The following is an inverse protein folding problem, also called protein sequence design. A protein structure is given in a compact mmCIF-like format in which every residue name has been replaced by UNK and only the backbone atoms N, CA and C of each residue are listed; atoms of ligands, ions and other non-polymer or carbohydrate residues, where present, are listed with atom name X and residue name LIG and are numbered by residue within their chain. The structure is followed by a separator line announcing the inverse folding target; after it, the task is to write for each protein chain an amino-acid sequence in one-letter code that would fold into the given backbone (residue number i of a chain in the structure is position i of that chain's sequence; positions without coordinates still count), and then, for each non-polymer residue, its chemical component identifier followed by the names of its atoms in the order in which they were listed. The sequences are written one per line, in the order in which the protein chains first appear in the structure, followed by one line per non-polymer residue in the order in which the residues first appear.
data_IF_436847552900
#
_entry.id   IF_436847552900
#
_cell.length_a   1.000
_cell.length_b   1.000
_cell.length_c   1.000
_cell.angle_alpha   90.00
_cell.angle_beta   90.00
_cell.angle_gamma   90.00
#
_symmetry.space_group_name_H-M   'P 1'
#
loop_
_entity.id
_entity.type
_entity.pdbx_description
1 polymer ?
#
# COMPACT_ATOMS: atom_id res chain seq x y z
N UNK A 1 20.01 9.14 29.60
CA UNK A 1 21.00 8.81 27.67
C UNK A 1 20.38 8.96 26.87
N UNK A 2 20.90 10.15 25.84
CA UNK A 2 20.18 11.14 24.98
C UNK A 2 19.80 10.57 23.96
N UNK A 3 20.48 9.16 23.21
CA UNK A 3 20.24 8.18 22.26
C UNK A 3 19.07 7.21 22.86
N UNK A 4 18.44 6.78 23.78
CA UNK A 4 17.54 6.45 24.08
C UNK A 4 16.24 7.02 23.57
N UNK A 5 16.26 8.51 24.17
CA UNK A 5 15.22 9.52 23.72
C UNK A 5 15.05 9.57 22.27
N UNK A 6 16.19 9.74 21.21
CA UNK A 6 16.14 9.80 19.96
C UNK A 6 15.50 8.56 19.47
N UNK A 7 16.22 7.66 19.53
CA UNK A 7 15.07 6.20 19.12
C UNK A 7 13.92 6.31 19.01
N UNK A 8 12.96 6.68 20.96
CA UNK A 8 11.77 6.92 20.07
C UNK A 8 11.01 7.72 20.20
N UNK A 9 11.59 8.97 19.98
CA UNK A 9 11.04 9.56 18.67
C UNK A 9 11.40 9.23 17.35
N UNK A 10 12.13 8.22 16.85
CA UNK A 10 12.40 8.09 15.84
C UNK A 10 11.17 7.45 15.54
N UNK A 11 11.07 6.25 16.95
CA UNK A 11 9.79 4.95 16.31
C UNK A 11 8.53 5.66 16.72
N UNK A 12 8.04 6.61 17.15
CA UNK A 12 6.88 7.46 16.95
C UNK A 12 6.60 8.10 15.61
N UNK A 13 7.57 8.47 15.03
CA UNK A 13 7.79 9.12 13.92
C UNK A 13 7.40 8.21 12.94
N UNK A 14 8.38 6.77 12.70
CA UNK A 14 8.23 5.87 11.96
C UNK A 14 6.83 5.84 12.16
N UNK A 15 5.62 5.30 13.26
CA UNK A 15 4.04 4.80 13.37
C UNK A 15 3.46 5.57 12.78
N UNK A 16 3.56 7.46 12.78
CA UNK A 16 2.89 8.03 12.51
C UNK A 16 3.42 8.13 10.65
N UNK A 17 3.73 7.77 10.46
CA UNK A 17 4.19 7.75 8.68
C UNK A 17 3.68 6.18 8.54
N UNK A 18 3.66 5.26 9.28
CA UNK A 18 3.14 4.21 9.14
C UNK A 18 1.57 4.10 8.45
N UNK A 19 1.31 4.86 9.75
CA UNK A 19 -0.54 4.81 9.63
C UNK A 19 -0.73 6.11 8.58
N UNK A 20 -0.43 6.74 7.73
CA UNK A 20 -0.53 8.19 7.11
C UNK A 20 -0.50 7.53 5.68
N UNK A 21 0.42 6.41 5.13
CA UNK A 21 0.90 5.37 4.54
C UNK A 21 -0.42 4.58 4.20
N UNK A 22 -1.12 4.06 5.26
CA UNK A 22 -2.21 3.09 5.59
C UNK A 22 -3.72 3.62 5.04
N UNK A 23 -3.55 5.05 5.74
CA UNK A 23 -4.91 5.84 5.35
C UNK A 23 -4.69 6.07 3.65
N UNK A 24 -3.81 6.46 3.29
CA UNK A 24 -3.56 7.02 1.96
C UNK A 24 -3.95 6.32 0.97
N UNK A 25 -3.37 4.75 1.24
CA UNK A 25 -3.52 3.46 0.61
C UNK A 25 -5.21 3.53 0.64
N UNK A 26 -6.17 3.32 1.54
CA UNK A 26 -7.53 2.81 1.86
C UNK A 26 -8.32 3.93 1.41
N UNK A 27 -7.79 5.06 1.10
CA UNK A 27 -8.65 6.26 0.40
C UNK A 27 -8.34 5.68 -1.51
N UNK A 28 -7.65 4.74 -1.87
CA UNK A 28 -7.39 4.21 -3.21
C UNK A 28 -8.96 3.36 -3.66
N UNK A 29 -8.98 3.75 -4.91
CA UNK A 29 -9.96 2.46 -5.31
C UNK A 29 -9.63 1.04 -5.06
N UNK A 30 -10.42 0.05 -5.07
CA UNK A 30 -10.13 -1.51 -4.57
C UNK A 30 -9.67 -1.59 -5.84
N UNK A 31 -8.94 -3.02 -6.29
CA UNK A 31 -8.44 -3.46 -7.34
C UNK A 31 -7.41 -3.02 -8.54
N UNK A 32 -7.74 -3.31 -9.42
CA UNK A 32 -7.16 -2.38 -10.71
C UNK A 32 -8.17 -3.11 -12.16
N UNK A 33 -8.12 -1.67 -12.77
CA UNK A 33 -8.95 -1.69 -14.06
C UNK A 33 -8.08 -2.58 -15.14
N UNK A 34 -7.67 -3.74 -15.91
CA UNK A 34 -7.24 -4.36 -17.06
C UNK A 34 -8.36 -4.47 -18.08
N UNK A 35 -7.29 -4.67 -19.08
CA UNK A 35 -8.37 -4.87 -20.54
C UNK A 35 -7.54 -6.28 -20.36
N UNK A 36 -8.65 -7.59 -21.09
CA UNK A 36 -8.48 -8.83 -21.38
C UNK A 36 -9.13 -8.79 -22.96
N UNK A 37 -8.14 -9.36 -23.90
CA UNK A 37 -8.53 -10.07 -25.09
C UNK A 37 -9.11 -10.97 -25.27
N UNK A 38 -10.47 -11.05 -26.06
CA UNK A 38 -11.26 -12.53 -26.12
C UNK A 38 -12.28 -12.54 -27.44
N UNK A 39 -11.42 -13.79 -27.86
CA UNK A 39 -12.31 -14.25 -29.38
C UNK A 39 -12.00 -12.72 -30.45
N UNK A 40 -10.68 -11.94 -30.04
CA UNK A 40 -10.70 -10.84 -31.08
C UNK A 40 -10.98 -9.33 -30.69
N UNK A 41 -11.59 -9.60 -29.39
CA UNK A 41 -12.35 -8.22 -28.95
C UNK A 41 -11.59 -7.76 -27.80
N UNK A 42 -11.32 -6.84 -27.47
CA UNK A 42 -11.16 -6.14 -26.13
C UNK A 42 -12.55 -5.81 -24.78
N UNK A 43 -12.08 -6.03 -24.04
CA UNK A 43 -13.07 -6.30 -22.80
C UNK A 43 -12.12 -5.39 -21.17
N UNK A 44 -12.78 -4.89 -20.67
CA UNK A 44 -12.48 -4.19 -19.39
C UNK A 44 -13.16 -5.12 -18.54
N UNK A 45 -12.31 -5.23 -17.50
CA UNK A 45 -12.35 -5.62 -16.23
C UNK A 45 -11.99 -4.80 -15.00
N UNK A 46 -12.85 -5.30 -13.66
CA UNK A 46 -12.05 -4.85 -12.57
C UNK A 46 -11.25 -6.14 -11.71
N UNK A 47 -10.15 -6.04 -11.67
CA UNK A 47 -9.09 -6.91 -10.85
C UNK A 47 -9.39 -6.73 -9.43
N UNK A 48 -9.80 -7.22 -8.55
CA UNK A 48 -9.91 -7.46 -6.58
C UNK A 48 -10.10 -8.76 -6.26
N UNK A 49 -9.60 -8.72 -5.07
CA UNK A 49 -9.45 -9.89 -4.03
C UNK A 49 -10.60 -9.51 -3.55
N UNK A 50 -11.47 -10.44 -3.20
CA UNK A 50 -12.75 -10.32 -2.34
C UNK A 50 -12.70 -11.58 -1.26
N UNK A 51 -12.43 -11.93 -0.30
CA UNK A 51 -12.49 -12.80 0.76
C UNK A 51 -11.77 -14.07 0.49
N UNK A 52 -10.32 -13.23 0.36
CA UNK A 52 -8.92 -14.17 -0.09
C UNK A 52 -8.84 -14.51 -1.71
N UNK A 53 -9.83 -14.42 -2.50
CA UNK A 53 -10.13 -14.93 -3.52
C UNK A 53 -9.97 -13.79 -4.72
N UNK A 54 -9.43 -13.90 -6.29
CA UNK A 54 -9.30 -13.02 -7.06
C UNK A 54 -10.40 -13.18 -7.93
N UNK A 55 -10.80 -12.06 -8.12
CA UNK A 55 -12.41 -11.62 -8.64
C UNK A 55 -12.03 -10.75 -10.22
N UNK A 56 -12.65 -11.37 -11.21
CA UNK A 56 -12.78 -9.96 -12.71
C UNK A 56 -13.82 -10.14 -12.48
N UNK A 57 -14.57 -8.74 -12.70
CA UNK A 57 -15.83 -8.09 -12.61
C UNK A 57 -15.97 -7.47 -14.07
N UNK A 58 -16.66 -8.16 -15.06
CA UNK A 58 -17.02 -7.19 -16.06
C UNK A 58 -17.06 -5.64 -15.95
N UNK A 59 -16.51 -5.14 -16.83
CA UNK A 59 -16.97 -3.30 -16.83
C UNK A 59 -17.39 -3.12 -18.22
N UNK A 60 -17.62 -3.97 -18.88
CA UNK A 60 -17.71 -3.31 -20.68
C UNK A 60 -16.75 -3.72 -21.51
N UNK A 61 -17.14 -3.35 -22.73
CA UNK A 61 -15.43 -2.56 -23.79
C UNK A 61 -15.70 -1.49 -24.31
N UNK A 62 -16.38 -0.36 -23.37
CA UNK A 62 -15.84 0.91 -23.24
C UNK A 62 -15.90 1.01 -21.97
N UNK A 63 -14.95 2.08 -21.31
CA UNK A 63 -15.25 2.29 -19.74
C UNK A 63 -14.52 4.19 -20.23
N UNK A 64 -16.07 4.67 -19.22
CA UNK A 64 -14.88 6.23 -19.66
C UNK A 64 -13.52 6.55 -19.37
N UNK A 65 -13.03 7.53 -20.00
CA UNK A 65 -11.20 7.94 -19.88
C UNK A 65 -11.11 8.07 -18.43
N UNK A 66 -11.79 9.03 -18.13
CA UNK A 66 -11.55 9.31 -16.24
C UNK A 66 -11.18 7.98 -15.52
N UNK A 67 -12.59 7.18 -16.07
CA UNK A 67 -12.09 6.32 -15.01
C UNK A 67 -11.26 5.00 -15.04
N UNK A 68 -10.71 5.27 -16.78
CA UNK A 68 -9.40 4.61 -16.92
C UNK A 68 -8.05 5.55 -16.00
N UNK A 69 -8.34 6.55 -16.20
CA UNK A 69 -6.72 7.56 -15.52
C UNK A 69 -7.04 7.35 -14.17
N UNK A 70 -8.19 7.45 -13.21
CA UNK A 70 -8.25 7.34 -12.26
C UNK A 70 -7.69 5.79 -11.52
N UNK A 71 -7.98 4.38 -12.28
CA UNK A 71 -7.42 3.35 -12.09
C UNK A 71 -6.04 3.14 -11.97
N UNK A 72 -5.46 4.07 -13.47
CA UNK A 72 -4.13 3.36 -13.50
C UNK A 72 -3.56 4.56 -12.95
N UNK A 73 -3.41 6.11 -12.24
CA UNK A 73 -3.23 6.45 -11.22
C UNK A 73 -2.86 6.04 -9.82
N UNK A 74 -4.35 5.82 -9.79
CA UNK A 74 -4.27 4.70 -8.65
C UNK A 74 -3.19 3.53 -8.18
N UNK A 75 -2.97 3.02 -9.14
CA UNK A 75 -2.02 1.77 -9.39
C UNK A 75 -0.39 2.36 -8.96
N UNK A 76 -0.02 3.49 -10.10
CA UNK A 76 0.88 3.61 -9.18
C UNK A 76 1.38 4.45 -7.98
N UNK A 77 -0.07 5.66 -7.26
CA UNK A 77 0.12 5.34 -6.22
C UNK A 77 0.29 4.74 -5.16
N UNK A 78 -0.43 3.82 -5.23
CA UNK A 78 -0.89 2.21 -4.61
C UNK A 78 1.05 1.55 -4.86
N UNK A 79 1.51 1.37 -5.44
CA UNK A 79 2.77 0.52 -5.47
C UNK A 79 3.69 1.75 -4.77
N UNK A 80 3.70 3.27 -5.04
CA UNK A 80 4.44 4.18 -4.53
C UNK A 80 4.55 3.67 -2.62
N UNK A 81 3.27 3.54 -2.52
CA UNK A 81 2.63 3.53 -0.57
C UNK A 81 3.07 2.54 -0.30
N UNK A 82 2.63 1.23 -0.99
CA UNK A 82 3.20 -0.05 -0.57
C UNK A 82 4.71 -0.04 -0.52
N UNK A 83 5.31 0.12 -0.88
CA UNK A 83 7.17 0.67 -1.30
C UNK A 83 7.65 1.56 0.28
N UNK A 84 6.96 2.35 0.40
CA UNK A 84 7.02 3.56 1.62
C UNK A 84 6.75 2.44 2.89
N UNK A 85 5.47 1.80 2.93
CA UNK A 85 4.75 1.00 3.80
C UNK A 85 5.98 -0.35 4.41
N UNK A 86 6.65 -0.92 3.38
CA UNK A 86 7.29 -2.05 3.50
C UNK A 86 8.73 -1.54 4.05
N UNK A 87 9.22 -0.13 3.69
CA UNK A 87 10.91 0.45 4.54
C UNK A 87 10.06 0.76 5.75
N UNK A 88 9.19 1.37 5.82
CA UNK A 88 8.82 2.14 7.77
C UNK A 88 8.39 0.81 8.36
N UNK A 89 8.11 -0.39 7.90
CA UNK A 89 7.64 -1.25 8.50
C UNK A 89 9.12 -2.34 9.15
N UNK A 90 9.89 -2.15 8.21
CA UNK A 90 11.44 -2.39 8.37
C UNK A 90 11.97 -1.55 9.45
N UNK A 91 11.79 -0.41 9.46
CA UNK A 91 12.33 0.85 10.16
C UNK A 91 11.66 0.65 11.94
N UNK A 92 10.73 0.62 11.96
CA UNK A 92 9.76 0.30 13.20
C UNK A 92 10.11 -1.24 13.88
N UNK A 93 10.77 -2.25 12.98
CA UNK A 93 11.11 -3.32 13.57
C UNK A 93 12.49 -3.09 14.22
N UNK A 94 13.60 -2.46 13.40
CA UNK A 94 14.70 -2.27 13.96
C UNK A 94 14.53 -1.09 14.69
N UNK A 95 13.82 -0.20 15.36
CA UNK A 95 13.98 0.17 16.44
C UNK A 95 13.18 0.07 17.53
N UNK A 96 12.09 -0.99 17.46
CA UNK A 96 11.53 -1.40 18.25
C UNK A 96 12.65 -2.97 18.97
N UNK A 97 13.55 -3.25 18.35
CA UNK A 97 14.75 -4.38 18.50
C UNK A 97 15.80 -3.43 19.55
N UNK A 98 16.05 -2.30 18.75
CA UNK A 98 17.00 -1.53 19.55
C UNK A 98 16.99 -0.92 20.77
N UNK A 99 15.34 -0.57 20.96
CA UNK A 99 15.27 0.08 22.18
C UNK A 99 14.70 -1.02 23.03
N UNK A 100 14.55 -2.86 22.76
CA UNK A 100 15.10 -3.79 23.95
C UNK A 100 16.17 -4.30 24.15
N UNK A 101 17.14 -4.58 23.52
CA UNK A 101 18.41 -4.85 23.69
C UNK A 101 18.80 -3.74 24.43
N UNK A 102 18.76 -2.47 24.30
CA UNK A 102 19.28 -1.66 25.09
C UNK A 102 18.19 -1.61 26.58
N UNK A 103 17.66 -2.53 27.21
CA UNK A 103 17.37 -2.60 28.41
C UNK A 103 17.82 -3.48 28.96
N UNK A 104 18.93 -4.93 28.42
CA UNK A 104 19.19 -6.24 29.10
C UNK A 104 20.92 -5.57 29.83
N UNK A 105 21.29 -4.78 29.57
CA UNK A 105 22.65 -4.36 29.85
C UNK A 105 22.38 -3.03 31.09
N UNK A 106 21.22 -3.02 32.13
CA UNK A 106 21.45 -1.97 33.14
C UNK A 106 20.55 -2.52 34.02
#
# INVERSE_FOLDING_TARGET
MVIKGVLKEELRNSLRMKKRYEDELAKLPKGSLIKKKIKGHEYYYLLLREEGKVRFVYKGKEVPLNIIKKYREAKKIRAKYRNLLSHVKKEIKFLERALKSGKKTG
#
